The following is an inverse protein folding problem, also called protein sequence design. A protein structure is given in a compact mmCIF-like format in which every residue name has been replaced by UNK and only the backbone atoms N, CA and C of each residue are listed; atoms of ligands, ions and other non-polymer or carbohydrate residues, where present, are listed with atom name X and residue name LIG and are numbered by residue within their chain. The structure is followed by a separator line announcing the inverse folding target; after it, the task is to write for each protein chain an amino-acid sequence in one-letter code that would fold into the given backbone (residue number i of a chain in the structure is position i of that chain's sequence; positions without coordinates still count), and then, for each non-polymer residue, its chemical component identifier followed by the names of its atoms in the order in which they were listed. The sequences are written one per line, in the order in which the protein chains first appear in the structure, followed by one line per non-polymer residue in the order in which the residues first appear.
data_IF_454085421818
#
_entry.id   IF_454085421818
#
_cell.length_a   1.000
_cell.length_b   1.000
_cell.length_c   1.000
_cell.angle_alpha   90.00
_cell.angle_beta   90.00
_cell.angle_gamma   90.00
#
_symmetry.space_group_name_H-M   'P 1'
#
loop_
_entity.id
_entity.type
_entity.pdbx_description
1 polymer ?
#
# COMPACT_ATOMS: atom_id res chain seq x y z
N UNK A 1 -9.55 8.08 10.88
CA UNK A 1 -10.33 7.37 9.89
C UNK A 1 -10.20 6.40 11.00
N UNK A 2 -11.42 5.69 10.99
CA UNK A 2 -12.32 4.61 11.65
C UNK A 2 -11.37 3.32 11.93
N UNK A 3 -11.05 2.55 12.74
CA UNK A 3 -10.49 1.60 13.40
C UNK A 3 -11.50 0.32 12.30
N UNK A 4 -10.61 -0.88 11.76
CA UNK A 4 -11.16 -2.09 11.50
C UNK A 4 -9.98 -2.51 9.48
N UNK A 5 -10.86 -3.43 9.48
CA UNK A 5 -10.14 -3.99 8.26
C UNK A 5 -10.19 -3.33 6.99
N UNK A 6 -11.63 -3.17 6.77
CA UNK A 6 -12.54 -2.74 5.51
C UNK A 6 -12.05 -0.76 5.55
N UNK A 7 -11.27 -0.35 6.45
CA UNK A 7 -10.51 1.15 6.24
C UNK A 7 -9.34 1.26 6.04
N UNK A 8 -8.59 -0.24 5.94
CA UNK A 8 -7.26 0.18 5.51
C UNK A 8 -6.48 0.65 4.74
N UNK A 9 -7.60 0.65 3.54
CA UNK A 9 -6.95 1.72 2.14
C UNK A 9 -7.27 2.96 2.89
N UNK A 10 -8.36 3.57 3.15
CA UNK A 10 -7.90 4.96 3.76
C UNK A 10 -6.82 5.03 4.49
N UNK A 11 -6.77 4.21 5.78
CA UNK A 11 -5.62 4.64 6.74
C UNK A 11 -4.25 4.45 6.19
N UNK A 12 -4.60 3.87 4.87
CA UNK A 12 -2.82 3.73 4.03
C UNK A 12 -3.13 5.03 3.12
N UNK A 13 -3.94 5.81 2.53
CA UNK A 13 -3.84 7.25 2.34
C UNK A 13 -3.35 8.01 2.97
N UNK A 14 -4.45 8.07 4.04
CA UNK A 14 -3.76 9.06 5.00
C UNK A 14 -2.76 8.96 6.11
N UNK A 15 -2.09 8.02 5.75
CA UNK A 15 -0.39 8.04 6.11
C UNK A 15 0.19 8.43 5.08
N UNK A 16 0.00 7.95 3.47
CA UNK A 16 0.81 8.78 2.88
C UNK A 16 0.65 10.41 2.42
N UNK A 17 -0.88 10.76 2.73
CA UNK A 17 -0.77 12.57 2.71
C UNK A 17 -0.20 12.68 3.98
N UNK A 18 -0.07 12.27 5.04
CA UNK A 18 0.68 12.92 6.08
C UNK A 18 2.18 13.07 6.07
N UNK A 19 2.75 11.73 5.56
CA UNK A 19 3.67 11.63 4.84
C UNK A 19 4.90 12.41 4.08
N UNK A 20 3.79 12.57 2.75
CA UNK A 20 4.09 13.50 1.26
C UNK A 20 3.65 15.09 1.92
N UNK A 21 3.35 15.67 2.74
CA UNK A 21 3.10 16.92 3.22
C UNK A 21 4.01 17.22 4.84
N UNK A 22 4.50 16.39 5.52
CA UNK A 22 5.63 16.80 6.28
C UNK A 22 6.53 16.43 6.60
N UNK A 23 6.86 15.60 5.68
CA UNK A 23 8.85 14.36 5.34
C UNK A 23 8.79 14.83 4.20
N UNK A 24 9.03 16.08 3.75
CA UNK A 24 9.61 16.49 2.51
C UNK A 24 11.24 15.89 2.17
N UNK A 25 12.06 16.29 3.34
CA UNK A 25 13.25 15.32 2.70
C UNK A 25 13.36 14.08 2.89
N UNK A 26 12.34 13.29 3.21
CA UNK A 26 12.81 11.81 3.25
C UNK A 26 13.35 11.43 1.83
N UNK A 27 14.03 10.67 1.45
CA UNK A 27 14.47 9.74 -0.26
C UNK A 27 13.19 8.34 0.13
N UNK A 28 13.03 7.54 1.28
CA UNK A 28 11.65 6.40 1.22
C UNK A 28 10.68 6.71 2.06
N UNK A 29 9.87 6.07 2.35
CA UNK A 29 9.07 5.58 3.14
C UNK A 29 9.18 4.25 3.42
N UNK A 30 8.76 3.38 4.35
CA UNK A 30 8.95 2.23 4.69
C UNK A 30 7.57 2.25 5.95
N UNK A 31 6.89 1.40 5.48
CA UNK A 31 5.33 0.58 6.23
C UNK A 31 5.80 -0.22 6.51
N UNK A 32 5.71 -1.20 7.55
CA UNK A 32 5.46 -2.47 8.32
C UNK A 32 4.07 -2.36 8.99
N UNK A 33 3.21 -4.10 9.51
CA UNK A 33 2.42 -3.95 9.63
C UNK A 33 2.89 -4.06 11.20
N UNK A 34 2.12 -4.05 12.43
CA UNK A 34 2.60 -4.26 13.60
C UNK A 34 3.18 -5.83 14.38
N UNK A 35 2.46 -6.74 14.00
CA UNK A 35 2.74 -7.80 13.88
C UNK A 35 3.93 -8.88 12.71
N UNK A 36 4.42 -7.81 12.27
CA UNK A 36 5.96 -7.97 11.52
C UNK A 36 7.22 -8.47 12.27
N UNK A 37 7.73 -9.33 11.60
CA UNK A 37 9.31 -9.32 12.07
C UNK A 37 10.18 -8.67 11.03
N UNK A 38 10.88 -7.87 10.93
CA UNK A 38 11.46 -7.34 10.19
C UNK A 38 12.97 -7.24 10.55
N UNK A 39 13.89 -7.11 9.27
CA UNK A 39 15.62 -6.36 9.73
C UNK A 39 15.61 -5.25 9.29
N UNK A 40 15.90 -4.29 10.01
CA UNK A 40 15.94 -2.77 9.53
C UNK A 40 17.41 -2.93 9.17
N UNK A 41 18.81 -3.26 9.32
CA UNK A 41 20.14 -2.84 9.14
C UNK A 41 19.81 -3.24 7.47
N UNK A 42 19.47 -4.46 7.15
CA UNK A 42 20.17 -4.99 6.01
C UNK A 42 18.90 -4.02 4.62
N UNK A 43 17.57 -3.82 5.34
CA UNK A 43 16.54 -3.08 4.42
C UNK A 43 17.50 -1.54 4.23
N UNK A 44 17.62 -0.95 5.08
CA UNK A 44 18.37 0.38 5.38
C UNK A 44 19.69 0.71 4.17
N UNK A 45 20.76 -0.36 4.64
CA UNK A 45 21.66 -0.60 3.48
C UNK A 45 21.57 -0.80 2.32
N UNK A 46 20.53 -1.63 1.81
CA UNK A 46 19.99 -1.79 0.46
C UNK A 46 19.26 -0.91 -0.27
N UNK A 47 18.55 0.16 0.26
CA UNK A 47 18.16 1.34 0.11
C UNK A 47 19.10 2.35 0.02
N UNK A 48 20.41 2.69 0.35
CA UNK A 48 21.56 3.48 0.23
C UNK A 48 22.16 3.25 -1.36
N UNK A 49 21.74 2.26 -1.56
CA UNK A 49 21.93 1.69 -2.79
C UNK A 49 21.15 2.07 -4.35
N UNK A 50 19.96 2.53 -3.73
CA UNK A 50 18.55 2.72 -4.75
C UNK A 50 18.32 4.23 -5.11
N UNK A 51 18.62 4.55 -6.49
CA UNK A 51 17.79 5.72 -6.53
C UNK A 51 16.20 5.68 -6.41
N UNK A 52 15.64 6.62 -5.70
CA UNK A 52 14.82 6.91 -4.93
C UNK A 52 13.38 7.82 -5.76
N UNK A 53 13.54 7.42 -7.30
CA UNK A 53 12.76 7.91 -7.77
C UNK A 53 11.93 6.65 -8.92
N UNK A 54 10.55 6.50 -8.31
CA UNK A 54 9.53 5.65 -9.14
C UNK A 54 10.20 4.31 -8.39
N UNK A 55 10.44 3.98 -7.30
CA UNK A 55 10.89 2.68 -6.91
C UNK A 55 9.86 2.46 -5.84
N UNK A 56 9.32 1.07 -6.18
CA UNK A 56 8.61 0.17 -4.84
C UNK A 56 9.50 -1.40 -4.93
N UNK A 57 8.82 -1.22 -3.48
CA UNK A 57 9.66 -2.45 -3.07
C UNK A 57 8.96 -2.78 -2.15
N UNK A 58 8.93 -4.48 -1.90
CA UNK A 58 8.56 -5.76 -1.34
C UNK A 58 8.40 -6.74 -1.48
N UNK A 59 7.23 -7.46 -0.69
CA UNK A 59 6.52 -8.49 -1.43
C UNK A 59 5.56 -8.55 -2.61
N UNK A 60 5.94 -8.10 -3.98
CA UNK A 60 5.21 -7.99 -5.00
C UNK A 60 4.42 -9.36 -5.87
N UNK A 61 2.96 -9.32 -5.35
CA UNK A 61 2.03 -10.30 -6.34
C UNK A 61 1.74 -9.27 -7.34
N UNK A 62 2.27 -10.04 -8.52
CA UNK A 62 2.14 -9.77 -9.84
C UNK A 62 0.82 -10.47 -10.57
N UNK A 63 0.15 -11.42 -10.17
CA UNK A 63 -0.99 -12.01 -10.48
C UNK A 63 -1.91 -12.71 -9.57
N UNK A 64 -2.10 -11.32 -8.34
CA UNK A 64 -2.77 -12.12 -7.92
C UNK A 64 -4.42 -12.18 -7.79
N UNK A 65 -5.25 -13.47 -7.63
CA UNK A 65 -7.00 -13.28 -8.55
C UNK A 65 -7.60 -12.49 -6.98
N UNK A 66 -8.71 -11.88 -7.51
CA UNK A 66 -9.42 -11.64 -7.13
C UNK A 66 -10.47 -12.62 -6.38
N UNK A 67 -10.72 -12.38 -5.04
CA UNK A 67 -11.50 -13.00 -4.18
C UNK A 67 -12.93 -13.03 -4.56
N UNK A 68 -13.53 -14.06 -4.75
CA UNK A 68 -14.95 -14.28 -5.55
C UNK A 68 -15.51 -15.03 -4.77
N UNK A 69 -15.22 -15.75 -3.67
CA UNK A 69 -15.93 -16.49 -2.62
C UNK A 69 -16.90 -14.92 -1.12
N UNK A 70 -17.57 -15.05 -1.09
CA UNK A 70 -18.27 -14.14 -0.06
C UNK A 70 -17.98 -14.47 1.28
N UNK A 71 -17.49 -15.80 1.73
CA UNK A 71 -17.04 -15.96 2.66
C UNK A 71 -15.31 -15.52 3.35
N UNK A 72 -14.57 -15.34 2.15
CA UNK A 72 -13.09 -14.63 1.93
C UNK A 72 -13.23 -12.95 2.66
N UNK A 73 -12.66 -12.88 3.74
CA UNK A 73 -12.39 -11.62 4.33
C UNK A 73 -12.07 -10.35 3.37
N UNK A 74 -11.09 -11.24 2.09
CA UNK A 74 -11.15 -10.30 0.72
C UNK A 74 -11.79 -9.87 -0.04
N UNK A 75 -13.18 -10.46 0.31
CA UNK A 75 -14.19 -11.01 -1.04
C UNK A 75 -14.20 -9.53 -1.99
N UNK A 76 -14.26 -9.73 -2.68
CA UNK A 76 -15.04 -8.12 -4.28
C UNK A 76 -15.87 -9.00 -5.06
N UNK A 77 -17.17 -8.19 -5.44
CA UNK A 77 -18.35 -8.66 -6.35
C UNK A 77 -17.85 -8.34 -7.64
N UNK A 78 -18.06 -8.51 -8.99
CA UNK A 78 -18.10 -8.42 -10.11
C UNK A 78 -18.40 -7.12 -10.32
N UNK A 79 -19.70 -6.56 -9.91
CA UNK A 79 -19.28 -5.15 -10.03
C UNK A 79 -18.84 -4.41 -8.95
N UNK A 80 -17.91 -4.43 -8.06
CA UNK A 80 -17.15 -3.50 -7.61
C UNK A 80 -15.46 -3.78 -8.33
N UNK A 81 -15.40 -4.84 -8.58
CA UNK A 81 -14.11 -5.14 -9.49
C UNK A 81 -14.19 -6.39 -10.22
N UNK A 82 -14.01 -5.78 -11.68
CA UNK A 82 -14.63 -6.53 -12.81
C UNK A 82 -13.69 -7.62 -13.09
N UNK A 83 -12.61 -7.13 -13.15
CA UNK A 83 -11.52 -7.99 -13.42
C UNK A 83 -10.95 -9.11 -12.67
N UNK A 84 -10.56 -10.44 -13.02
CA UNK A 84 -10.16 -11.37 -11.94
C UNK A 84 -8.64 -11.53 -11.45
N UNK A 85 -8.27 -10.60 -12.21
CA UNK A 85 -6.42 -10.68 -11.40
C UNK A 85 -6.23 -9.08 -10.71
N UNK A 86 -5.69 -8.70 -9.65
CA UNK A 86 -5.37 -7.15 -9.04
C UNK A 86 -4.00 -7.05 -10.10
N UNK A 87 -4.14 -5.43 -10.07
CA UNK A 87 -2.96 -4.77 -10.93
C UNK A 87 -1.22 -5.33 -10.11
N UNK A 88 -0.40 -5.82 -10.58
CA UNK A 88 0.49 -5.35 -9.70
C UNK A 88 0.67 -4.69 -8.05
N UNK A 89 0.87 -5.24 -6.89
CA UNK A 89 1.19 -4.57 -5.54
C UNK A 89 2.21 -5.36 -4.92
N UNK A 90 2.88 -4.29 -4.04
CA UNK A 90 3.37 -5.22 -2.79
C UNK A 90 2.63 -5.47 -1.43
N UNK A 91 2.38 -6.64 -1.43
CA UNK A 91 1.33 -6.77 0.03
C UNK A 91 1.78 -6.26 1.31
N UNK A 92 0.67 -6.29 2.07
CA UNK A 92 0.96 -5.51 3.19
C UNK A 92 1.79 -5.39 4.27
N UNK A 93 2.76 -6.76 4.52
CA UNK A 93 3.02 -6.77 5.69
C UNK A 93 4.18 -5.87 5.59
N UNK A 94 4.81 -5.66 4.52
CA UNK A 94 6.19 -4.17 4.71
C UNK A 94 6.31 -3.91 2.81
N UNK A 95 6.59 -3.27 2.97
CA UNK A 95 6.34 -2.20 1.72
C UNK A 95 7.45 -0.96 1.81
N UNK A 96 8.27 -0.88 1.07
CA UNK A 96 9.00 0.76 0.70
C UNK A 96 8.71 0.93 -0.57
N UNK A 97 8.38 2.69 -0.44
CA UNK A 97 7.90 3.52 -1.79
C UNK A 97 8.73 4.80 -1.81
N UNK A 98 9.24 5.11 -2.69
CA UNK A 98 10.46 6.72 -2.75
C UNK A 98 9.53 7.67 -3.04
N UNK A 99 9.85 8.22 -1.94
CA UNK A 99 8.73 9.54 -2.03
C UNK A 99 8.01 10.64 -3.04
N UNK A 100 8.81 9.96 -4.51
CA UNK A 100 8.13 10.63 -5.39
C UNK A 100 6.80 10.43 -5.69
N UNK A 101 6.80 8.67 -5.66
CA UNK A 101 5.42 8.19 -5.34
C UNK A 101 4.44 8.27 -4.54
N UNK A 102 5.03 8.62 -3.35
CA UNK A 102 4.41 9.01 -1.91
C UNK A 102 3.44 10.11 -2.34
N UNK A 103 4.09 11.40 -3.12
CA UNK A 103 3.97 12.49 -2.96
C UNK A 103 3.11 12.63 -4.19
N UNK A 104 2.97 11.88 -5.13
CA UNK A 104 2.16 11.10 -6.82
C UNK A 104 0.74 11.04 -5.85
N UNK A 105 0.79 9.77 -4.80
CA UNK A 105 -0.88 9.49 -4.23
C UNK A 105 -0.83 10.33 -3.78
N UNK A 106 -0.61 10.92 -2.64
CA UNK A 106 -0.93 12.09 -2.18
C UNK A 106 -1.77 12.44 -2.47
N UNK A 107 -1.14 13.67 -3.66
CA UNK A 107 -1.20 14.57 -4.71
C UNK A 107 -2.75 14.34 -5.54
N UNK A 108 -2.74 12.94 -5.60
CA UNK A 108 -3.93 12.18 -5.98
C UNK A 108 -5.35 11.84 -5.69
N UNK A 109 -4.90 12.08 -3.96
CA UNK A 109 -5.68 11.62 -3.11
C UNK A 109 -7.50 11.63 -3.45
N UNK A 110 -7.84 13.24 -3.61
CA UNK A 110 -9.51 12.95 -4.41
C UNK A 110 -9.91 12.30 -5.46
N UNK A 111 -8.94 12.12 -6.22
CA UNK A 111 -9.15 11.51 -7.50
C UNK A 111 -9.06 9.91 -7.26
N UNK A 112 -8.45 8.92 -6.49
CA UNK A 112 -8.33 7.98 -6.30
C UNK A 112 -9.62 7.29 -5.34
N UNK A 113 -10.44 6.73 -5.95
CA UNK A 113 -11.59 5.71 -5.58
C UNK A 113 -11.06 4.73 -4.36
N UNK A 114 -11.75 5.03 -3.10
CA UNK A 114 -11.19 4.21 -1.93
C UNK A 114 -12.09 3.20 -1.87
N UNK A 115 -12.37 2.25 -2.33
CA UNK A 115 -13.07 0.76 -2.03
C UNK A 115 -13.10 0.60 -0.53
N UNK A 116 -14.56 -0.03 0.16
CA UNK A 116 -14.65 -0.32 1.12
C UNK A 116 -15.32 -2.43 0.50
N UNK A 117 -14.56 -2.85 1.23
CA UNK A 117 -14.15 -4.46 0.67
C UNK A 117 -14.35 -5.54 2.06
N UNK A 118 -15.58 -5.91 1.87
CA UNK A 118 -15.30 -7.11 3.34
C UNK A 118 -16.44 -6.62 4.16
N UNK A 119 -16.91 -7.24 5.49
CA UNK A 119 -17.24 -7.04 6.71
C UNK A 119 -16.20 -6.85 7.61
N UNK A 120 -16.63 -5.91 8.97
CA UNK A 120 -15.77 -6.15 9.94
C UNK A 120 -15.99 -7.05 10.52
#
# INVERSE_FOLDING_TARGET
VPEGYVHNARKGLAFLRYFGEYHGDAAFSIKVDDDIYWRPEPLLRMLEERTPYRYIWGFLDLNSPVPREEKDAFFHSKDEWPDDIFPPYPRGALRVLSMDIVRLLAAAHDRLHVGVTGDD
#
